data_IF_285023712080
#
_entry.id   IF_285023712080
#
_cell.length_a   1.000
_cell.length_b   1.000
_cell.length_c   1.000
_cell.angle_alpha   90.00
_cell.angle_beta   90.00
_cell.angle_gamma   90.00
#
_symmetry.space_group_name_H-M   'P 1'
#
loop_
_entity.id
_entity.type
_entity.pdbx_description
1 polymer ?
#
# COMPACT_ATOMS: atom_id res chain seq x y z
N UNK A 1 -25.61 -5.20 50.26
CA UNK A 1 -23.83 -4.43 49.46
C UNK A 1 -24.17 -5.87 48.26
N UNK A 2 -24.03 -5.76 47.23
CA UNK A 2 -23.13 -6.22 46.56
C UNK A 2 -23.18 -5.48 44.92
N UNK A 3 -21.77 -4.90 44.92
CA UNK A 3 -21.09 -3.89 43.81
C UNK A 3 -20.87 -4.31 42.59
N UNK A 4 -21.44 -3.63 41.93
CA UNK A 4 -21.65 -3.77 40.54
C UNK A 4 -20.40 -3.62 39.74
N UNK A 5 -19.60 -4.72 39.61
CA UNK A 5 -18.08 -4.35 38.92
C UNK A 5 -18.62 -3.61 37.27
N UNK A 6 -18.15 -2.09 37.14
CA UNK A 6 -18.51 -2.07 36.03
C UNK A 6 -17.13 -2.44 34.86
N UNK A 7 -16.97 -3.09 34.17
CA UNK A 7 -16.15 -3.44 33.62
C UNK A 7 -15.64 -2.14 32.85
N UNK A 8 -14.72 -1.91 32.44
CA UNK A 8 -14.27 -0.74 31.62
C UNK A 8 -14.15 -1.00 30.30
N UNK A 9 -15.36 -0.44 29.70
CA UNK A 9 -15.59 -0.62 28.10
C UNK A 9 -14.18 0.38 27.17
N UNK A 10 -12.85 -0.40 27.30
CA UNK A 10 -12.31 -0.16 26.02
C UNK A 10 -12.57 -0.27 24.80
N UNK A 11 -13.19 1.35 24.14
CA UNK A 11 -13.58 1.52 22.69
C UNK A 11 -12.34 1.02 22.70
N UNK A 12 -12.22 0.25 21.12
CA UNK A 12 -11.14 -0.15 20.02
C UNK A 12 -11.15 1.41 19.74
N UNK A 13 -9.83 2.25 19.56
CA UNK A 13 -9.69 3.23 19.02
C UNK A 13 -9.18 2.67 17.77
N UNK A 14 -9.95 2.05 16.86
CA UNK A 14 -9.95 1.75 15.31
C UNK A 14 -9.80 3.00 14.75
N UNK A 15 -7.54 3.48 15.02
CA UNK A 15 -7.08 4.51 14.19
C UNK A 15 -7.34 4.06 12.86
N UNK A 16 -8.08 4.54 12.10
CA UNK A 16 -8.00 3.98 10.71
C UNK A 16 -6.21 4.79 10.15
N UNK A 17 -6.21 3.85 9.68
CA UNK A 17 -4.91 4.37 8.68
C UNK A 17 -5.10 5.10 7.70
N UNK A 18 -4.22 6.43 7.53
CA UNK A 18 -4.26 6.99 6.18
C UNK A 18 -3.05 7.05 5.40
N UNK A 19 -3.22 7.83 4.54
CA UNK A 19 -2.37 8.53 3.27
C UNK A 19 -0.81 8.70 3.92
N UNK A 20 -0.90 9.64 5.22
CA UNK A 20 -0.17 10.02 5.64
C UNK A 20 1.14 9.31 6.83
N UNK A 21 0.23 7.77 6.62
CA UNK A 21 1.25 7.11 7.45
C UNK A 21 1.99 5.89 6.26
N UNK A 22 2.30 6.36 4.89
CA UNK A 22 2.76 5.40 3.55
C UNK A 22 4.03 6.60 3.35
N UNK A 23 5.30 5.64 3.39
CA UNK A 23 6.42 6.55 3.42
C UNK A 23 6.75 6.24 1.62
N UNK A 24 7.36 7.63 1.28
CA UNK A 24 7.66 7.70 -0.07
C UNK A 24 8.88 6.78 -0.32
N UNK A 25 9.21 5.88 -1.76
CA UNK A 25 9.74 4.99 -2.58
C UNK A 25 9.82 3.99 -1.29
N UNK A 26 8.25 3.69 -1.19
CA UNK A 26 8.51 2.00 -0.22
C UNK A 26 6.99 1.28 -0.81
N UNK A 27 6.86 0.45 -1.09
CA UNK A 27 5.94 -0.35 -1.33
C UNK A 27 4.78 -1.06 -0.26
N UNK A 28 3.83 -1.16 -0.31
CA UNK A 28 2.71 -1.51 0.54
C UNK A 28 1.01 -1.93 0.05
N UNK A 29 1.54 -3.41 0.73
CA UNK A 29 -0.16 -4.16 0.59
C UNK A 29 -0.92 -3.72 1.27
N UNK A 30 -2.01 -2.60 0.68
CA UNK A 30 -3.13 -2.12 1.72
C UNK A 30 -4.83 -2.42 0.90
N UNK A 31 -5.96 -2.36 2.03
CA UNK A 31 -6.76 -2.23 0.95
C UNK A 31 -7.71 -0.84 1.49
N UNK A 32 -8.20 0.12 0.82
CA UNK A 32 -8.52 1.10 0.64
C UNK A 32 -10.03 1.43 1.19
N UNK A 33 -10.84 0.24 0.67
CA UNK A 33 -12.47 0.02 1.64
C UNK A 33 -12.58 -1.27 2.39
N UNK A 34 -13.21 -1.34 3.10
CA UNK A 34 -13.55 -2.63 3.74
C UNK A 34 -14.61 -3.55 3.34
N UNK A 35 -13.93 -4.48 2.54
CA UNK A 35 -14.30 -6.05 1.89
C UNK A 35 -13.84 -5.52 0.58
N UNK A 36 -12.95 -4.74 -0.25
CA UNK A 36 -12.32 -4.40 -1.31
C UNK A 36 -10.51 -5.35 -0.93
N UNK A 37 -10.53 -5.32 -2.88
CA UNK A 37 -9.22 -6.38 -3.21
C UNK A 37 -7.64 -5.72 -2.12
N UNK A 38 -6.99 -6.64 -2.04
CA UNK A 38 -5.21 -6.12 -1.57
C UNK A 38 -5.23 -5.60 -3.20
N UNK A 39 -4.32 -4.35 -2.73
CA UNK A 39 -3.73 -3.48 -3.92
C UNK A 39 -2.47 -3.17 -3.32
N UNK A 40 -1.79 -3.18 -4.43
CA UNK A 40 0.05 -2.56 -4.25
C UNK A 40 0.30 -1.63 -4.50
N UNK A 41 0.41 -0.34 -4.02
CA UNK A 41 0.63 0.41 -4.00
C UNK A 41 2.07 1.36 -3.95
N UNK A 42 2.74 2.50 -4.54
CA UNK A 42 3.78 2.78 -3.98
C UNK A 42 3.91 4.32 -4.01
N UNK A 43 3.90 5.21 -3.41
CA UNK A 43 3.81 6.45 -3.11
C UNK A 43 5.04 6.87 -3.41
N UNK A 44 5.41 7.85 -5.00
CA UNK A 44 6.15 8.27 -5.24
C UNK A 44 6.75 9.90 -4.92
N UNK A 45 5.64 10.45 -4.49
CA UNK A 45 5.71 12.03 -4.14
C UNK A 45 5.15 12.39 -3.09
N UNK A 46 5.15 13.13 -2.61
CA UNK A 46 3.98 14.29 -1.23
C UNK A 46 4.31 15.54 -1.82
N UNK A 47 3.20 16.36 -1.10
CA UNK A 47 3.13 17.25 -0.52
C UNK A 47 2.87 17.71 0.79
N UNK A 48 2.34 19.11 1.35
CA UNK A 48 2.17 19.08 2.46
C UNK A 48 0.15 18.62 3.15
N UNK A 49 0.20 18.44 2.02
CA UNK A 49 -1.52 18.21 1.75
C UNK A 49 -2.25 16.37 1.34
N UNK A 50 -1.25 16.15 0.47
CA UNK A 50 -1.47 15.12 -0.58
C UNK A 50 -0.16 14.44 -1.45
N UNK A 51 -0.41 12.60 -1.64
CA UNK A 51 0.26 11.74 -1.36
C UNK A 51 0.09 11.74 -3.45
N UNK A 52 0.99 11.34 -3.82
CA UNK A 52 0.69 10.49 -5.07
C UNK A 52 1.43 9.42 -5.16
N UNK A 53 0.85 8.32 -6.13
CA UNK A 53 0.98 6.86 -5.87
C UNK A 53 0.74 6.44 -7.14
N UNK A 54 1.34 5.25 -7.26
CA UNK A 54 1.36 4.47 -8.79
C UNK A 54 0.65 2.94 -7.69
N UNK A 55 -0.53 2.80 -8.37
CA UNK A 55 -1.33 1.63 -8.19
C UNK A 55 -0.45 0.39 -9.30
N UNK A 56 -0.18 -0.61 -8.86
CA UNK A 56 0.44 -1.99 -9.25
C UNK A 56 -0.79 -2.46 -9.54
N UNK A 57 -1.13 -2.76 -10.61
CA UNK A 57 -2.34 -4.12 -10.70
C UNK A 57 -1.89 -4.42 -12.09
N UNK A 58 -1.45 -6.20 -12.02
CA UNK A 58 -1.32 -6.75 -13.29
C UNK A 58 -1.27 -6.71 -14.40
N UNK A 59 -0.30 -5.27 -15.07
CA UNK A 59 0.10 -5.51 -16.46
C UNK A 59 -0.33 -4.24 -16.43
N UNK A 60 -1.19 -3.53 -15.60
CA UNK A 60 -0.91 -1.90 -15.61
C UNK A 60 -0.82 -1.08 -14.50
N UNK A 61 0.02 0.10 -14.78
CA UNK A 61 0.36 1.11 -13.55
C UNK A 61 -1.16 2.20 -13.66
N UNK A 62 -1.69 2.21 -12.45
CA UNK A 62 -2.41 3.74 -12.57
C UNK A 62 -1.73 4.65 -11.66
N UNK A 63 -1.50 5.64 -12.03
CA UNK A 63 -0.74 7.10 -10.86
C UNK A 63 -2.38 8.05 -10.33
N UNK A 64 -2.28 8.77 -9.37
CA UNK A 64 -3.20 8.65 -8.69
C UNK A 64 -2.78 9.50 -7.95
N UNK A 65 -3.70 10.48 -7.24
CA UNK A 65 -3.45 11.37 -5.98
C UNK A 65 -4.38 11.03 -4.79
N UNK A 66 -4.29 11.44 -3.73
CA UNK A 66 -4.89 11.06 -2.41
C UNK A 66 -4.50 12.29 -1.51
N UNK A 67 -5.18 12.54 -0.71
CA UNK A 67 -4.93 13.64 0.38
C UNK A 67 -4.40 13.05 1.68
N UNK A 68 -3.61 13.20 2.23
CA UNK A 68 -2.84 12.35 2.95
C UNK A 68 -4.10 12.46 4.69
N UNK A 69 -4.92 12.76 4.69
CA UNK A 69 -5.77 13.14 5.56
C UNK A 69 -6.88 11.38 5.09
N UNK A 70 -7.41 11.29 4.15
CA UNK A 70 -8.27 9.98 2.86
C UNK A 70 -7.68 8.86 4.45
N UNK A 71 -8.84 7.98 4.35
CA UNK A 71 -8.41 6.64 5.17
C UNK A 71 -7.90 5.78 4.35
N UNK A 72 -7.44 4.54 4.80
CA UNK A 72 -6.79 3.51 4.35
C UNK A 72 -7.69 2.62 5.51
N UNK A 73 -8.43 1.76 4.57
CA UNK A 73 -9.32 0.66 5.71
C UNK A 73 -7.85 -0.02 6.42
N UNK A 74 -6.98 -0.91 5.62
CA UNK A 74 -6.21 -1.55 6.31
C UNK A 74 -4.56 -1.29 5.60
N UNK A 75 -3.59 -1.38 6.30
CA UNK A 75 -2.24 -1.31 5.87
C UNK A 75 -1.69 -2.65 6.28
N UNK A 76 -1.89 -3.76 5.49
CA UNK A 76 -1.49 -5.69 5.82
C UNK A 76 0.01 -5.12 5.95
N UNK A 77 0.89 -4.51 5.40
CA UNK A 77 2.40 -4.99 4.77
C UNK A 77 3.37 -3.96 4.16
N UNK A 78 4.03 -3.37 4.74
CA UNK A 78 4.86 -2.28 4.09
C UNK A 78 6.46 -3.55 3.13
N UNK A 79 6.44 -3.72 2.58
CA UNK A 79 7.45 -4.95 1.37
C UNK A 79 8.74 -4.53 1.39
N UNK A 80 9.98 -5.41 2.32
CA UNK A 80 10.99 -5.60 2.10
C UNK A 80 11.59 -5.13 0.81
N UNK A 81 12.67 -4.50 1.00
CA UNK A 81 13.38 -3.97 -0.47
C UNK A 81 13.80 -5.29 -1.08
N UNK A 82 13.70 -6.51 -0.47
CA UNK A 82 14.11 -7.96 -1.72
C UNK A 82 12.29 -8.48 -1.73
N UNK A 83 10.90 -8.40 -1.51
CA UNK A 83 10.08 -8.72 -1.61
C UNK A 83 9.45 -7.83 -3.27
N UNK A 84 10.16 -6.47 -2.44
CA UNK A 84 9.63 -5.58 -3.76
C UNK A 84 10.85 -6.01 -5.14
N UNK A 85 12.28 -6.25 -4.72
CA UNK A 85 12.54 -6.34 -6.34
C UNK A 85 12.52 -7.86 -7.06
N UNK A 86 11.95 -8.62 -6.01
CA UNK A 86 11.04 -9.57 -6.23
C UNK A 86 10.18 -9.71 -7.25
N UNK A 87 9.19 -8.44 -6.82
CA UNK A 87 7.95 -8.10 -7.74
C UNK A 87 8.33 -7.73 -8.90
N UNK A 88 9.05 -6.62 -8.71
CA UNK A 88 9.44 -5.90 -10.12
C UNK A 88 10.18 -7.39 -11.35
N UNK A 89 10.80 -8.05 -10.70
CA UNK A 89 11.48 -9.00 -11.65
C UNK A 89 10.15 -9.70 -12.16
N UNK A 90 9.48 -10.00 -11.77
CA UNK A 90 7.76 -10.73 -12.57
C UNK A 90 7.96 -10.42 -13.61
N UNK A 91 7.93 -8.67 -13.93
CA UNK A 91 7.52 -8.30 -15.46
C UNK A 91 8.69 -7.77 -15.99
N UNK A 92 9.88 -7.78 -15.26
CA UNK A 92 11.26 -7.74 -16.24
C UNK A 92 11.45 -8.45 -17.15
N UNK A 93 10.95 -9.68 -16.29
CA UNK A 93 11.64 -11.50 -17.69
C UNK A 93 11.21 -11.03 -19.01
N UNK A 94 10.18 -10.46 -19.84
CA UNK A 94 9.60 -10.20 -21.27
C UNK A 94 10.60 -9.71 -21.50
N UNK A 95 12.08 -8.91 -20.92
CA UNK A 95 12.64 -8.25 -22.05
C UNK A 95 13.91 -8.74 -22.23
N UNK A 96 14.79 -9.82 -22.18
CA UNK A 96 15.86 -10.84 -21.77
C UNK A 96 15.63 -11.72 -22.94
N UNK A 97 15.27 -11.73 -24.31
CA UNK A 97 14.61 -11.93 -25.53
C UNK A 97 14.96 -11.73 -26.73
N UNK A 98 16.16 -10.34 -26.90
CA UNK A 98 16.41 -9.88 -28.26
C UNK A 98 18.22 -10.57 -28.34
N UNK A 99 18.22 -11.93 -28.22
CA UNK A 99 19.59 -12.27 -29.03
C UNK A 99 19.38 -11.87 -30.38
N UNK A 100 20.05 -10.78 -30.98
CA UNK A 100 20.51 -10.83 -31.88
C UNK A 100 21.51 -11.13 -32.44
N UNK A 101 21.49 -12.93 -33.18
CA UNK A 101 22.03 -13.18 -33.31
C UNK A 101 22.21 -12.71 -35.27
N UNK A 102 23.48 -11.66 -34.79
CA UNK A 102 23.91 -11.12 -36.09
C UNK A 102 25.11 -12.63 -36.98
N UNK A 103 24.55 -12.55 -38.26
CA UNK A 103 25.28 -13.14 -39.14
C UNK A 103 25.51 -12.66 -40.11
#
# INVERSE_FOLDING_TARGET
>A
MGFLANKPNFKKIDSMSTYADLAVGRYYLITENEGEELILVQPMMETSLAIFSILHDAGEEITYWRKKTDSIAEILEELSDEEALAYELMFDEDEADEDWEDD
#
